data_IF_521152630089
#
_entry.id   IF_521152630089
#
_cell.length_a   1.000
_cell.length_b   1.000
_cell.length_c   1.000
_cell.angle_alpha   90.00
_cell.angle_beta   90.00
_cell.angle_gamma   90.00
#
_symmetry.space_group_name_H-M   'P 1'
#
loop_
_entity.id
_entity.type
_entity.pdbx_description
1 polymer ?
#
# COMPACT_ATOMS: atom_id res chain seq x y z
N UNK A 1 -8.78 11.68 -5.64
CA UNK A 1 -9.16 10.82 -6.50
C UNK A 1 -8.45 10.15 -7.51
N UNK A 2 -7.99 8.95 -7.87
CA UNK A 2 -7.08 8.47 -9.10
C UNK A 2 -7.90 7.96 -10.07
N UNK A 3 -8.49 8.69 -11.01
CA UNK A 3 -9.17 8.15 -11.81
C UNK A 3 -8.73 7.12 -12.86
N UNK A 4 -7.84 6.99 -13.43
CA UNK A 4 -7.03 6.40 -14.15
C UNK A 4 -6.27 5.03 -13.14
N UNK A 5 -6.59 4.92 -11.96
CA UNK A 5 -5.95 3.80 -11.28
C UNK A 5 -7.25 3.37 -10.68
N UNK A 6 -8.42 4.16 -10.67
CA UNK A 6 -9.96 3.61 -10.43
C UNK A 6 -10.14 2.16 -11.65
N UNK A 7 -9.87 2.90 -13.41
CA UNK A 7 -10.62 2.40 -14.10
C UNK A 7 -9.06 1.30 -14.30
N UNK A 8 -7.86 0.78 -14.11
CA UNK A 8 -7.18 -0.26 -13.87
C UNK A 8 -7.59 -1.16 -13.22
N UNK A 9 -7.60 -0.44 -11.88
CA UNK A 9 -8.33 -1.61 -10.62
C UNK A 9 -9.30 -2.54 -11.58
N UNK A 10 -10.26 -1.63 -12.00
CA UNK A 10 -11.79 -2.72 -12.44
C UNK A 10 -11.29 -3.20 -13.52
N UNK A 11 -10.44 -3.09 -14.64
CA UNK A 11 -9.98 -4.00 -15.55
C UNK A 11 -9.31 -5.15 -15.40
N UNK A 12 -8.65 -5.22 -14.49
CA UNK A 12 -7.75 -6.04 -13.46
C UNK A 12 -8.70 -7.17 -12.36
N UNK A 13 -10.01 -6.80 -11.89
CA UNK A 13 -10.85 -7.13 -11.22
C UNK A 13 -10.31 -6.76 -9.79
N UNK A 14 -9.33 -5.96 -9.67
CA UNK A 14 -9.14 -5.84 -7.93
C UNK A 14 -9.45 -6.17 -7.22
N UNK A 15 -10.88 -5.88 -7.01
CA UNK A 15 -11.81 -6.19 -6.06
C UNK A 15 -12.71 -7.32 -5.52
N UNK A 16 -11.78 -8.63 -6.41
CA UNK A 16 -12.24 -9.63 -6.74
C UNK A 16 -11.62 -10.85 -5.33
N UNK A 17 -12.54 -12.01 -5.10
CA UNK A 17 -11.77 -12.69 -3.88
C UNK A 17 -10.51 -13.22 -4.68
N UNK A 18 -10.25 -13.72 -6.12
CA UNK A 18 -9.32 -14.18 -6.65
C UNK A 18 -7.85 -13.55 -6.47
N UNK A 19 -8.23 -12.24 -6.75
CA UNK A 19 -6.82 -10.75 -6.50
C UNK A 19 -6.94 -9.89 -5.16
N UNK A 20 -7.08 -10.93 -3.79
CA UNK A 20 -6.98 -10.44 -2.63
C UNK A 20 -5.04 -10.64 -2.40
N UNK A 21 -4.06 -11.42 -3.36
CA UNK A 21 -2.84 -11.16 -3.13
C UNK A 21 -2.39 -10.24 -3.42
N UNK A 22 -2.98 -9.92 -5.30
CA UNK A 22 -2.43 -8.60 -5.20
C UNK A 22 -2.89 -7.32 -4.98
N UNK A 23 -4.15 -7.38 -4.61
CA UNK A 23 -4.98 -6.21 -3.55
C UNK A 23 -3.95 -5.71 -2.63
N UNK A 24 -3.34 -6.61 -1.57
CA UNK A 24 -2.35 -6.84 -0.61
C UNK A 24 -1.25 -6.23 -0.81
N UNK A 25 -0.52 -6.77 -2.08
CA UNK A 25 0.82 -6.97 -2.50
C UNK A 25 0.74 -5.10 -3.38
N UNK A 26 -0.59 -4.74 -3.68
CA UNK A 26 -0.39 -2.69 -4.03
C UNK A 26 -0.79 -2.21 -3.03
N UNK A 27 -1.45 -2.74 -2.00
CA UNK A 27 -1.60 -1.44 -0.95
C UNK A 27 -0.23 -1.62 0.10
N UNK A 28 0.48 -2.62 0.36
CA UNK A 28 1.63 -2.69 0.58
C UNK A 28 2.50 -1.35 -0.15
N UNK A 29 2.39 -1.87 -1.31
CA UNK A 29 3.17 -0.81 -1.94
C UNK A 29 2.62 0.42 -1.73
N UNK A 30 1.84 1.08 -2.01
CA UNK A 30 1.36 2.46 -1.26
C UNK A 30 1.89 2.83 -0.53
N UNK A 31 1.57 2.03 0.73
CA UNK A 31 1.69 2.46 2.17
C UNK A 31 3.26 2.35 2.04
N UNK A 32 4.26 1.74 2.14
CA UNK A 32 5.39 1.49 2.62
C UNK A 32 6.37 3.04 1.72
N UNK A 33 5.67 3.72 0.75
CA UNK A 33 6.03 5.17 0.66
C UNK A 33 5.84 6.21 1.91
N UNK A 34 4.83 5.77 2.83
CA UNK A 34 4.57 6.76 3.24
C UNK A 34 5.39 6.42 4.90
N UNK A 35 5.70 4.90 4.66
CA UNK A 35 6.06 5.08 6.50
C UNK A 35 6.76 5.64 7.01
N UNK A 36 7.66 6.86 6.20
CA UNK A 36 8.55 7.88 7.25
C UNK A 36 7.59 9.10 7.77
N UNK A 37 6.33 9.17 7.33
CA UNK A 37 5.15 9.80 7.93
C UNK A 37 4.28 9.01 9.58
N UNK A 38 4.99 8.11 9.46
CA UNK A 38 4.28 7.52 10.64
C UNK A 38 5.08 7.37 11.65
N UNK A 39 4.05 7.79 12.73
CA UNK A 39 4.47 8.38 14.35
C UNK A 39 3.96 7.32 15.25
N UNK A 40 2.45 6.53 14.86
CA UNK A 40 2.31 5.45 15.88
C UNK A 40 3.49 4.66 15.42
N UNK A 41 3.67 3.51 16.72
CA UNK A 41 4.21 2.46 17.01
C UNK A 41 2.96 1.06 16.18
N UNK A 42 2.05 1.24 16.83
CA UNK A 42 1.33 0.57 16.07
C UNK A 42 1.15 0.49 14.30
N UNK A 43 0.70 1.59 14.21
CA UNK A 43 0.88 1.68 12.40
C UNK A 43 2.14 0.91 12.02
N UNK A 44 3.39 1.26 12.94
CA UNK A 44 4.63 0.44 12.07
C UNK A 44 4.49 -1.02 11.86
N UNK A 45 4.09 -0.85 13.09
CA UNK A 45 3.81 -2.53 13.62
C UNK A 45 2.81 -3.52 12.30
N UNK A 46 1.58 -2.62 12.13
CA UNK A 46 0.55 -2.53 11.32
C UNK A 46 0.96 -3.46 10.23
N UNK A 47 2.09 -2.32 9.41
CA UNK A 47 2.86 -2.00 8.08
C UNK A 47 3.68 -2.90 8.04
N UNK A 48 4.86 -3.07 9.00
CA UNK A 48 5.56 -4.73 8.50
C UNK A 48 4.87 -5.76 8.87
N UNK A 49 3.62 -5.99 9.44
CA UNK A 49 2.72 -7.47 9.57
C UNK A 49 2.35 -7.31 8.48
N UNK A 50 1.91 -6.44 7.27
CA UNK A 50 1.51 -6.47 5.90
C UNK A 50 2.57 -7.25 4.94
N UNK A 51 4.28 -6.48 5.08
CA UNK A 51 4.66 -7.11 4.79
C UNK A 51 5.28 -8.42 4.88
N UNK A 52 5.35 -8.92 6.12
CA UNK A 52 5.39 -10.31 6.37
C UNK A 52 4.36 -10.71 5.84
N UNK A 53 3.11 -10.97 5.73
CA UNK A 53 2.10 -11.42 5.23
C UNK A 53 2.71 -11.49 3.44
N UNK A 54 2.59 -10.74 2.96
CA UNK A 54 2.73 -10.67 1.28
C UNK A 54 3.75 -11.48 0.62
N UNK A 55 5.08 -11.74 2.09
CA UNK A 55 6.43 -12.60 1.53
C UNK A 55 6.26 -13.86 2.48
N UNK A 56 4.74 -14.30 2.66
CA UNK A 56 4.36 -15.54 3.46
C UNK A 56 4.92 -16.16 5.01
N UNK A 57 5.28 -14.86 5.29
CA UNK A 57 6.19 -14.97 6.67
C UNK A 57 5.27 -15.22 7.67
N UNK A 58 4.13 -14.94 7.64
CA UNK A 58 2.86 -14.77 8.73
C UNK A 58 1.60 -15.22 8.08
N UNK A 59 0.97 -15.56 8.85
CA UNK A 59 -0.66 -16.24 8.66
C UNK A 59 -1.83 -14.97 8.47
N UNK A 60 -2.74 -15.78 7.73
CA UNK A 60 -3.94 -14.68 7.77
C UNK A 60 -4.53 -14.47 9.06
N UNK A 61 -4.25 -15.52 9.95
CA UNK A 61 -4.87 -14.82 11.77
C UNK A 61 -3.71 -13.74 11.80
N UNK A 62 -2.69 -13.48 11.96
CA UNK A 62 -1.97 -12.67 12.28
C UNK A 62 -2.07 -11.24 11.68
N UNK A 63 -2.74 -11.66 10.37
CA UNK A 63 -2.76 -10.56 9.65
C UNK A 63 -4.50 -9.38 9.76
N UNK A 64 -5.20 -10.46 10.49
CA UNK A 64 -6.68 -10.03 10.76
C UNK A 64 -6.81 -9.36 11.83
N UNK A 65 -5.77 -10.19 12.65
CA UNK A 65 -5.60 -9.10 14.21
C UNK A 65 -5.07 -8.03 13.88
N UNK A 66 -3.92 -7.87 13.20
CA UNK A 66 -3.25 -6.63 12.84
C UNK A 66 -4.23 -5.65 12.19
N UNK A 67 -5.40 -6.19 11.54
CA UNK A 67 -6.15 -4.88 10.98
C UNK A 67 -7.43 -4.66 11.79
N UNK A 68 -7.56 -5.40 12.67
CA UNK A 68 -8.14 -5.45 13.77
C UNK A 68 -7.83 -3.81 14.59
N UNK A 69 -6.43 -3.71 15.55
CA UNK A 69 -6.29 -2.98 16.13
C UNK A 69 -5.65 -1.57 15.58
N UNK A 70 -5.12 -1.74 14.18
CA UNK A 70 -4.72 -0.80 13.87
C UNK A 70 -6.16 0.23 13.00
N UNK A 71 -7.36 -0.66 13.16
CA UNK A 71 -8.31 0.06 13.08
C UNK A 71 -9.16 0.64 13.95
N UNK A 72 -8.44 0.47 14.96
CA UNK A 72 -8.55 1.16 16.51
C UNK A 72 -8.02 2.04 16.82
N UNK A 73 -6.68 2.09 16.35
CA UNK A 73 -5.95 2.93 16.29
C UNK A 73 -6.20 4.37 15.35
N UNK A 74 -6.64 3.80 13.79
CA UNK A 74 -6.90 5.14 13.28
C UNK A 74 -8.14 5.90 13.89
N UNK A 75 -8.67 5.18 14.39
CA UNK A 75 -10.15 6.25 14.49
C UNK A 75 -9.87 6.63 15.83
N UNK A 76 -8.89 6.48 16.78
CA UNK A 76 -9.07 7.20 17.63
C UNK A 76 -7.53 8.44 17.70
N UNK A 77 -6.79 8.23 16.54
CA UNK A 77 -5.61 9.11 15.79
C UNK A 77 -6.14 10.56 16.26
N UNK A 78 -6.25 11.16 17.18
CA UNK A 78 -6.46 12.94 17.15
C UNK A 78 -5.92 13.39 16.29
N UNK A 79 -5.67 13.76 15.14
CA UNK A 79 -4.50 14.78 14.75
C UNK A 79 -4.48 16.08 15.51
N UNK A 80 -3.33 15.96 15.47
CA UNK A 80 -2.74 17.52 16.03
C UNK A 80 -3.40 18.68 15.56
N UNK A 81 -3.67 19.43 16.32
CA UNK A 81 -4.09 20.67 15.32
C UNK A 81 -2.43 21.71 14.78
N UNK A 82 -1.40 20.92 14.45
CA UNK A 82 -0.37 21.52 13.82
C UNK A 82 -0.85 22.64 12.32
N UNK A 83 -0.64 23.53 11.86
CA UNK A 83 -0.95 24.43 11.03
C UNK A 83 -0.17 24.57 10.52
N UNK A 84 1.18 23.44 10.42
CA UNK A 84 2.00 23.22 9.30
C UNK A 84 1.55 22.20 8.38
N UNK A 85 0.51 21.61 8.53
CA UNK A 85 0.32 20.40 7.95
C UNK A 85 0.78 18.83 8.21
N UNK A 86 1.98 19.20 9.04
CA UNK A 86 2.67 17.76 9.35
C UNK A 86 1.52 16.32 9.98
N UNK A 87 0.75 16.77 10.82
CA UNK A 87 0.07 16.15 11.68
C UNK A 87 -1.27 15.46 10.54
N UNK A 88 -1.79 16.13 9.51
CA UNK A 88 -2.48 15.68 8.82
C UNK A 88 -1.65 14.71 7.81
N UNK A 89 -0.45 14.76 7.48
CA UNK A 89 0.39 13.61 7.20
C UNK A 89 0.41 12.64 7.86
N UNK A 90 0.81 12.34 8.68
CA UNK A 90 0.66 11.17 10.04
C UNK A 90 -0.61 10.59 10.00
N UNK A 91 -1.52 11.29 10.02
CA UNK A 91 -3.02 10.44 10.22
C UNK A 91 -3.29 9.92 9.30
N UNK A 92 -3.13 10.71 7.82
CA UNK A 92 -3.25 10.32 6.67
C UNK A 92 -2.77 8.94 6.28
N UNK A 93 -1.51 9.26 6.35
CA UNK A 93 -0.88 7.55 6.56
C UNK A 93 -0.80 6.26 7.27
N UNK A 94 -1.45 6.88 8.80
CA UNK A 94 -1.86 5.47 9.12
C UNK A 94 -3.32 5.45 8.59
N UNK A 95 -4.48 5.59 8.26
CA UNK A 95 -5.40 5.20 7.42
C UNK A 95 -5.06 4.70 6.56
N UNK A 96 -3.79 4.99 5.58
CA UNK A 96 -3.78 4.10 4.34
C UNK A 96 -3.11 2.93 4.95
N UNK A 97 -1.93 2.70 5.99
CA UNK A 97 -1.95 1.34 6.50
C UNK A 97 -3.36 0.64 6.99
N UNK A 98 -4.30 1.26 8.02
CA UNK A 98 -5.37 0.47 7.97
C UNK A 98 -6.75 0.03 7.02
N UNK A 99 -6.08 1.05 5.82
CA UNK A 99 -6.91 0.35 4.38
C UNK A 99 -6.35 -0.64 4.05
N UNK A 100 -5.13 -0.84 3.90
CA UNK A 100 -4.33 -1.68 3.18
C UNK A 100 -4.33 -2.92 3.97
N UNK A 101 -4.36 -3.41 5.45
CA UNK A 101 -4.30 -3.94 6.22
C UNK A 101 -5.78 -5.10 5.75
N UNK A 102 -6.69 -3.66 5.95
CA UNK A 102 -8.12 -4.23 5.75
C UNK A 102 -8.61 -4.65 4.14
N UNK A 103 -7.53 -5.04 3.32
CA UNK A 103 -7.61 -5.21 1.44
C UNK A 103 -8.25 -3.78 0.85
N UNK A 104 -8.71 -2.79 1.50
CA UNK A 104 -9.14 -1.64 0.66
C UNK A 104 -8.02 -0.64 -0.03
N UNK A 105 -7.51 -1.38 -1.48
CA UNK A 105 -6.06 -1.08 -1.41
C UNK A 105 -6.23 0.79 -2.30
N UNK A 106 -7.78 0.52 -2.90
CA UNK A 106 -8.01 2.49 -3.14
C UNK A 106 -7.90 3.05 -2.54
N UNK A 107 -8.51 2.70 -1.12
CA UNK A 107 -8.97 3.54 -0.28
C UNK A 107 -7.39 4.04 0.34
N UNK A 108 -5.78 2.91 0.61
CA UNK A 108 -4.66 2.90 1.13
C UNK A 108 -4.09 4.11 0.16
N UNK A 109 -4.02 3.54 -1.31
CA UNK A 109 -3.78 4.78 -2.08
C UNK A 109 -4.32 5.89 -2.37
N UNK A 110 -5.31 6.23 -1.93
CA UNK A 110 -5.91 7.38 -2.07
C UNK A 110 -5.65 8.33 -0.80
N UNK A 111 -5.18 7.95 0.78
CA UNK A 111 -5.00 8.07 1.84
C UNK A 111 -3.41 8.15 1.84
N UNK A 112 -2.68 7.32 1.38
CA UNK A 112 -1.09 7.80 0.73
C UNK A 112 -0.76 8.92 0.25
N UNK A 113 -1.36 9.15 -0.86
CA UNK A 113 -1.66 10.10 -1.55
C UNK A 113 -1.62 12.12 -1.17
N UNK A 114 -3.01 11.47 -0.34
CA UNK A 114 -2.98 12.53 0.93
C UNK A 114 -1.69 12.89 1.81
N UNK A 115 -1.31 11.85 2.61
CA UNK A 115 -0.30 12.17 3.05
C UNK A 115 1.24 12.61 2.76
N UNK A 116 1.69 11.72 1.54
CA UNK A 116 2.43 12.38 0.51
C UNK A 116 2.29 13.86 0.27
N UNK A 117 1.02 14.50 0.06
CA UNK A 117 0.58 15.96 -0.59
C UNK A 117 0.71 16.62 1.08
N UNK A 118 -0.09 16.46 1.97
CA UNK A 118 0.69 16.79 3.18
C UNK A 118 1.56 17.11 3.27
N UNK A 119 2.53 16.40 3.98
CA UNK A 119 4.06 16.69 4.05
C UNK A 119 4.78 17.20 3.22
N UNK A 120 4.38 17.62 1.64
CA UNK A 120 4.84 18.83 1.00
C UNK A 120 4.28 20.02 1.58
N UNK A 121 3.28 19.78 1.60
CA UNK A 121 2.70 21.38 2.73
C UNK A 121 0.72 21.24 2.93
N UNK A 122 0.28 21.72 3.96
CA UNK A 122 -1.20 21.71 4.06
C UNK A 122 -1.96 22.59 3.01
N UNK A 123 -1.61 23.22 2.28
CA UNK A 123 -1.99 24.58 1.27
C UNK A 123 -1.86 23.77 -0.16
N UNK A 124 -1.30 22.59 -0.45
CA UNK A 124 -1.03 22.01 -1.58
C UNK A 124 -2.15 21.18 -0.82
N UNK A 125 -2.59 20.44 -0.53
CA UNK A 125 -3.94 19.59 -1.09
C UNK A 125 -5.21 19.88 -1.46
N UNK A 126 -5.14 21.64 -1.69
CA UNK A 126 -6.05 22.12 -2.52
C UNK A 126 -5.85 22.26 -4.22
N UNK A 127 -4.66 22.63 -4.30
CA UNK A 127 -4.43 21.82 -6.11
C UNK A 127 -4.28 20.15 -6.08
N UNK A 128 -5.17 20.32 -7.00
CA UNK A 128 -5.46 18.98 -7.95
C UNK A 128 -3.83 18.31 -8.49
N UNK A 129 -3.38 18.81 -9.06
CA UNK A 129 -1.91 18.89 -9.82
C UNK A 129 -0.99 18.23 -9.03
N UNK A 130 -1.21 18.83 -7.63
CA UNK A 130 0.07 18.13 -6.29
C UNK A 130 -0.16 16.69 -6.31
N UNK A 131 -1.29 16.03 -6.57
CA UNK A 131 -1.50 14.65 -6.65
C UNK A 131 -0.99 14.01 -7.88
N UNK A 132 -0.72 14.66 -9.31
CA UNK A 132 -0.40 14.11 -9.80
C UNK A 132 0.54 12.80 -9.82
N UNK A 133 1.55 13.33 -9.42
CA UNK A 133 3.10 12.71 -9.46
C UNK A 133 2.91 11.38 -8.30
N UNK A 134 2.25 11.60 -7.53
CA UNK A 134 1.85 9.88 -7.17
C UNK A 134 0.93 9.41 -7.47
N UNK A 135 -0.40 9.94 -7.91
CA UNK A 135 -1.34 9.39 -9.04
C UNK A 135 -0.28 8.18 -9.99
N UNK A 136 0.48 9.21 -10.78
CA UNK A 136 1.01 8.16 -12.21
C UNK A 136 1.94 7.34 -11.29
N UNK A 137 2.14 7.38 -10.26
CA UNK A 137 3.53 6.31 -9.77
C UNK A 137 2.61 5.29 -9.17
N UNK A 138 1.29 5.17 -8.69
CA UNK A 138 0.51 4.44 -8.09
C UNK A 138 0.06 3.70 -9.36
N UNK A 139 -0.38 3.84 -10.54
CA UNK A 139 -0.89 3.54 -11.22
C UNK A 139 0.43 2.68 -12.23
N UNK A 140 1.52 2.92 -12.40
CA UNK A 140 2.57 1.99 -12.65
C UNK A 140 2.93 1.38 -11.26
N UNK A 141 2.93 1.69 -10.35
CA UNK A 141 3.17 0.57 -9.57
C UNK A 141 2.24 -1.01 -9.41
N UNK A 142 1.03 -0.49 -9.77
CA UNK A 142 -0.12 -1.75 -10.07
C UNK A 142 -0.01 -2.00 -11.88
N UNK A 143 0.13 -1.84 -12.59
CA UNK A 143 0.59 -2.08 -13.71
C UNK A 143 2.20 -3.19 -13.57
N UNK A 144 3.12 -2.96 -12.49
CA UNK A 144 4.47 -3.56 -12.45
C UNK A 144 4.18 -5.43 -11.81
N UNK A 145 3.16 -4.75 -10.58
CA UNK A 145 2.03 -6.00 -10.33
C UNK A 145 1.87 -6.92 -11.01
N UNK A 146 0.90 -6.35 -11.38
CA UNK A 146 0.66 -7.06 -12.88
C UNK A 146 1.33 -7.87 -13.49
N UNK A 147 2.24 -7.20 -14.74
CA UNK A 147 3.39 -7.88 -14.95
C UNK A 147 4.02 -9.10 -14.46
N UNK A 148 4.89 -8.76 -12.62
CA UNK A 148 4.97 -9.62 -12.52
C UNK A 148 4.54 -11.17 -12.04
N UNK A 149 3.38 -10.93 -11.49
CA UNK A 149 2.20 -11.60 -11.89
C UNK A 149 1.70 -12.77 -13.06
N UNK A 150 1.79 -12.38 -14.03
CA UNK A 150 2.03 -12.96 -15.88
C UNK A 150 2.97 -13.67 -16.15
N UNK A 151 4.31 -13.29 -15.09
CA UNK A 151 5.43 -13.63 -15.25
C UNK A 151 5.79 -15.34 -14.39
N UNK A 152 5.26 -16.57 -15.19
CA UNK A 152 5.56 -18.20 -14.13
C UNK A 152 7.10 -17.93 -14.09
N UNK A 153 7.23 -18.53 -12.60
CA UNK A 153 9.06 -19.11 -12.46
C UNK A 153 9.08 -19.56 -13.29
N UNK A 154 10.22 -19.16 -14.65
CA UNK A 154 11.00 -19.88 -15.78
C UNK A 154 11.96 -21.02 -14.95
N UNK A 155 11.90 -22.18 -14.87
CA UNK A 155 12.33 -23.31 -13.95
C UNK A 155 13.91 -23.13 -14.40
N UNK A 156 14.74 -23.61 -13.88
CA UNK A 156 15.89 -23.56 -14.11
C UNK A 156 16.50 -24.70 -14.73
N UNK A 157 16.77 -24.41 -16.34
CA UNK A 157 17.28 -25.55 -16.98
C UNK A 157 18.22 -26.32 -16.72
N UNK A 158 17.83 -27.49 -15.94
CA UNK A 158 19.07 -28.57 -15.64
C UNK A 158 19.84 -29.02 -17.40
N UNK A 159 21.30 -28.23 -17.72
CA UNK A 159 21.22 -28.46 -18.53
C UNK A 159 22.81 -28.39 -18.06
N UNK A 160 23.11 -30.10 -18.71
CA UNK A 160 24.40 -30.27 -18.44
C UNK A 160 25.18 -30.76 -17.29
N UNK A 161 24.89 -32.08 -16.64
CA UNK A 161 25.57 -33.02 -16.64
C UNK A 161 26.48 -33.93 -17.59
N UNK A 162 27.60 -34.01 -18.06
CA UNK A 162 28.21 -34.60 -18.86
C UNK A 162 30.01 -35.10 -18.28
N UNK A 163 30.28 -35.56 -17.78
CA UNK A 163 31.48 -36.06 -17.40
C UNK A 163 32.37 -36.62 -17.97
N UNK A 164 33.70 -36.02 -18.13
CA UNK A 164 34.64 -36.45 -19.11
C UNK A 164 34.81 -38.09 -18.92
N UNK A 165 35.67 -38.26 -19.89
CA UNK A 165 36.20 -39.95 -20.27
C UNK A 165 37.78 -40.29 -19.73
#
# INVERSE_FOLDING_TARGET
>A
MNAALTQLAADCGLASDAQTPLRLAFGLACVQRVRHLLEDPEAIAGLDTLAAFTAGMVDAATLADAAERLKAVASHHRGSQSLDGSAHAAVSATYAVANALAGRALEAANYAAYATVYAYGGYAVQDRSTFEPEHQWQVQALQRLLAGAATPPSAPSLAACQPPA
#
